data_IF_766795312826
#
_entry.id   IF_766795312826
#
_cell.length_a   1.000
_cell.length_b   1.000
_cell.length_c   1.000
_cell.angle_alpha   90.00
_cell.angle_beta   90.00
_cell.angle_gamma   90.00
#
_symmetry.space_group_name_H-M   'P 1'
#
loop_
_entity.id
_entity.type
_entity.pdbx_description
1 polymer ?
#
# COMPACT_ATOMS: atom_id res chain seq x y z
N UNK A 1 9.57 9.02 2.64
CA UNK A 1 8.26 10.05 3.95
C UNK A 1 7.15 10.34 2.86
N UNK A 2 6.73 9.17 1.77
CA UNK A 2 5.59 9.78 1.36
C UNK A 2 4.42 8.88 1.85
N UNK A 3 5.12 7.83 2.74
CA UNK A 3 3.63 7.40 3.44
C UNK A 3 3.18 7.53 4.26
N UNK A 4 3.56 6.85 5.05
CA UNK A 4 3.35 7.04 6.62
C UNK A 4 3.76 8.38 7.47
N UNK A 5 4.59 9.02 6.87
CA UNK A 5 4.52 10.69 7.71
C UNK A 5 4.44 11.65 6.92
N UNK A 6 2.80 11.44 5.87
CA UNK A 6 1.80 12.73 5.45
C UNK A 6 3.31 13.65 5.02
N UNK A 7 4.75 13.57 4.33
CA UNK A 7 5.33 14.43 3.80
C UNK A 7 5.77 14.29 2.19
N UNK A 8 7.00 14.88 1.34
CA UNK A 8 7.98 13.96 0.46
C UNK A 8 9.29 13.84 0.36
N UNK A 9 10.02 13.14 -0.03
CA UNK A 9 11.24 12.80 0.34
C UNK A 9 11.72 11.43 0.60
N UNK A 10 13.12 11.72 1.11
CA UNK A 10 13.56 10.16 1.78
C UNK A 10 14.89 10.76 2.59
N UNK A 11 15.09 9.42 3.88
CA UNK A 11 16.31 10.05 4.08
C UNK A 11 17.04 8.34 4.42
N UNK A 12 18.49 8.56 4.53
CA UNK A 12 19.07 7.77 5.03
C UNK A 12 19.81 7.90 6.37
N UNK A 13 19.68 6.30 7.34
CA UNK A 13 20.35 6.76 8.63
C UNK A 13 22.03 5.78 8.69
N UNK A 14 22.35 5.99 9.61
CA UNK A 14 23.73 5.17 9.61
C UNK A 14 25.12 6.04 10.32
N UNK A 15 26.20 5.62 10.50
CA UNK A 15 27.13 5.93 11.42
C UNK A 15 27.65 7.26 10.53
N UNK A 16 27.71 7.95 11.59
CA UNK A 16 28.15 9.92 10.97
C UNK A 16 29.30 9.65 10.04
N UNK A 17 30.52 8.98 9.96
CA UNK A 17 31.52 8.98 8.65
C UNK A 17 30.69 8.24 7.39
N UNK A 18 30.11 7.35 7.38
CA UNK A 18 29.21 6.93 6.09
C UNK A 18 28.13 7.95 5.67
N UNK A 19 27.76 8.51 6.49
CA UNK A 19 26.66 9.92 6.18
C UNK A 19 27.56 11.02 5.41
N UNK A 20 28.35 11.44 6.30
CA UNK A 20 28.61 12.64 5.39
C UNK A 20 29.66 12.01 4.31
N UNK A 21 30.15 10.70 4.31
CA UNK A 21 30.43 10.10 2.80
C UNK A 21 29.35 10.81 1.86
N UNK A 22 28.51 9.82 2.33
CA UNK A 22 26.86 10.33 1.51
C UNK A 22 26.76 12.21 0.84
N UNK A 23 27.16 12.22 1.95
CA UNK A 23 26.08 13.81 1.83
C UNK A 23 27.76 14.65 0.91
N UNK A 24 28.87 14.55 0.94
CA UNK A 24 29.61 14.96 0.10
C UNK A 24 29.93 14.51 -1.20
N UNK A 25 29.99 13.29 -1.50
CA UNK A 25 29.87 12.25 -2.46
C UNK A 25 28.67 12.37 -3.77
N UNK A 26 27.19 12.44 -2.66
CA UNK A 26 26.16 12.08 -3.50
C UNK A 26 25.56 13.27 -4.31
N UNK A 27 25.76 13.34 -5.51
CA UNK A 27 25.66 13.49 -6.35
C UNK A 27 23.96 14.41 -6.51
N UNK A 28 23.03 13.84 -6.47
CA UNK A 28 21.95 14.24 -6.30
C UNK A 28 21.48 14.66 -4.56
N UNK A 29 22.24 14.63 -3.83
CA UNK A 29 22.37 15.29 -2.51
C UNK A 29 23.01 16.65 -2.62
N UNK A 30 24.10 16.68 -3.24
CA UNK A 30 24.70 17.94 -3.84
C UNK A 30 24.33 19.28 -4.83
N UNK A 31 23.29 18.44 -5.63
CA UNK A 31 23.20 19.53 -6.75
C UNK A 31 22.07 19.02 -7.26
N UNK A 32 20.38 18.77 -6.03
CA UNK A 32 19.58 19.39 -6.00
C UNK A 32 19.11 20.09 -4.92
N UNK A 33 17.68 20.55 -5.25
CA UNK A 33 17.18 21.74 -3.73
C UNK A 33 16.82 21.13 -2.67
N UNK A 34 16.72 21.65 -1.58
CA UNK A 34 16.42 21.09 -0.41
C UNK A 34 15.03 20.85 -0.20
N UNK A 35 14.49 19.99 0.69
CA UNK A 35 13.04 19.82 0.84
C UNK A 35 12.40 21.32 1.52
N UNK A 36 11.54 21.25 1.35
CA UNK A 36 10.76 22.91 1.20
C UNK A 36 10.48 22.44 3.04
N UNK A 37 10.73 23.56 3.56
CA UNK A 37 10.96 23.70 5.60
C UNK A 37 8.96 23.22 5.57
N UNK A 38 8.29 23.49 5.00
CA UNK A 38 6.87 22.97 5.56
C UNK A 38 6.99 21.59 5.35
N UNK A 39 7.37 20.84 4.56
CA UNK A 39 7.24 19.24 4.43
C UNK A 39 8.50 18.51 5.60
N UNK A 40 9.51 18.94 5.75
CA UNK A 40 10.27 19.15 6.74
C UNK A 40 9.40 19.05 8.18
N UNK A 41 8.83 20.16 8.62
CA UNK A 41 8.35 20.00 9.45
C UNK A 41 7.37 18.99 10.16
N UNK A 42 6.37 19.03 8.63
CA UNK A 42 5.16 17.70 8.49
C UNK A 42 5.76 16.61 9.03
N UNK A 43 7.04 16.05 8.28
CA UNK A 43 7.36 14.79 8.53
C UNK A 43 8.11 14.71 10.65
N UNK A 44 8.68 15.79 10.81
CA UNK A 44 8.68 15.71 12.06
C UNK A 44 7.68 15.60 13.05
N UNK A 45 6.45 16.74 12.50
CA UNK A 45 5.21 16.43 13.37
C UNK A 45 4.85 14.71 13.03
N UNK A 46 4.85 14.33 12.10
CA UNK A 46 4.60 12.54 12.33
C UNK A 46 5.64 12.01 13.45
N UNK A 47 6.59 12.42 12.77
CA UNK A 47 6.98 11.21 13.78
C UNK A 47 7.38 11.40 15.68
N UNK A 48 6.74 13.22 15.58
CA UNK A 48 6.54 13.09 17.06
C UNK A 48 5.31 12.28 17.53
N UNK A 49 3.97 12.60 16.79
CA UNK A 49 3.03 11.54 16.84
C UNK A 49 3.52 10.26 17.34
N UNK A 50 3.96 9.64 16.37
CA UNK A 50 4.77 8.01 16.62
C UNK A 50 5.11 7.58 17.82
N UNK A 51 5.94 8.55 18.02
CA UNK A 51 6.84 8.56 19.53
C UNK A 51 6.05 8.71 20.91
N UNK A 52 5.05 9.71 20.67
CA UNK A 52 4.42 10.28 21.91
C UNK A 52 3.51 8.89 21.81
N UNK A 53 2.47 8.25 20.80
CA UNK A 53 1.15 7.37 21.00
C UNK A 53 2.19 6.34 20.18
N UNK A 54 2.88 5.34 21.05
CA UNK A 54 3.30 4.20 20.43
C UNK A 54 2.14 3.04 20.22
N UNK A 55 0.91 3.34 20.66
CA UNK A 55 -0.32 2.68 20.68
C UNK A 55 -0.87 3.13 19.19
N UNK A 56 -0.64 3.42 18.42
CA UNK A 56 -0.93 3.84 16.88
C UNK A 56 -0.85 2.32 16.45
N UNK A 57 0.49 1.58 16.61
CA UNK A 57 1.00 0.57 15.50
C UNK A 57 -0.06 -0.62 16.42
N UNK A 58 -0.60 -0.70 17.09
CA UNK A 58 -0.81 -1.63 17.93
C UNK A 58 -2.56 -1.81 17.12
N UNK A 59 -3.25 -0.98 17.07
CA UNK A 59 -4.68 -0.56 16.73
C UNK A 59 -4.30 -0.75 15.13
N UNK A 60 -3.14 0.12 14.56
CA UNK A 60 -3.02 -0.61 12.74
C UNK A 60 -2.85 -2.02 12.79
N UNK A 61 -2.12 -2.97 13.70
CA UNK A 61 -1.77 -4.35 13.25
C UNK A 61 -3.35 -5.20 13.65
N UNK A 62 -4.01 -4.65 14.68
CA UNK A 62 -5.58 -5.03 15.03
C UNK A 62 -6.32 -5.60 13.86
N UNK A 63 -6.18 -3.57 13.15
CA UNK A 63 -7.47 -3.51 11.80
C UNK A 63 -6.37 -3.94 10.28
N UNK A 64 -5.51 -4.31 10.34
CA UNK A 64 -4.71 -5.54 9.49
C UNK A 64 -4.94 -6.41 9.66
N UNK A 65 -5.14 -7.11 10.75
CA UNK A 65 -5.06 -8.57 10.64
C UNK A 65 -7.18 -9.01 10.63
N UNK A 66 -7.43 -8.08 10.68
CA UNK A 66 -8.81 -8.23 10.84
C UNK A 66 -9.24 -8.13 9.81
N UNK A 67 -9.11 -6.83 8.45
CA UNK A 67 -9.19 -7.12 6.80
C UNK A 67 -8.40 -8.02 6.39
N UNK A 68 -7.61 -8.95 6.39
CA UNK A 68 -6.76 -9.41 6.30
C UNK A 68 -7.79 -10.94 6.19
N UNK A 69 -8.06 -11.35 7.20
CA UNK A 69 -8.97 -12.57 7.56
C UNK A 69 -10.20 -12.06 7.06
N UNK A 70 -10.84 -10.87 6.75
CA UNK A 70 -11.89 -10.63 6.34
C UNK A 70 -12.00 -10.92 4.90
N UNK A 71 -10.66 -10.62 4.03
CA UNK A 71 -10.55 -11.03 2.74
C UNK A 71 -10.11 -12.04 2.57
N UNK A 72 -10.06 -12.78 3.01
CA UNK A 72 -9.70 -14.70 3.06
C UNK A 72 -10.66 -15.60 2.70
N UNK A 73 -10.60 -16.17 1.66
CA UNK A 73 -12.14 -17.35 1.21
C UNK A 73 -12.85 -16.34 0.33
N UNK A 74 -12.00 -15.60 -0.68
CA UNK A 74 -12.89 -14.27 -1.45
C UNK A 74 -13.38 -15.69 -2.62
N UNK A 75 -13.90 -16.27 -3.43
CA UNK A 75 -13.52 -17.47 -4.65
C UNK A 75 -13.33 -16.05 -5.68
N UNK A 76 -12.57 -16.66 -6.52
CA UNK A 76 -11.54 -16.04 -7.43
C UNK A 76 -10.42 -15.30 -6.86
N UNK A 77 -10.06 -14.94 -5.93
CA UNK A 77 -9.50 -13.90 -5.15
C UNK A 77 -8.55 -14.86 -4.08
N UNK A 78 -7.17 -14.74 -4.15
CA UNK A 78 -5.70 -15.17 -3.06
C UNK A 78 -5.72 -13.86 -2.29
N UNK A 79 -5.36 -13.51 -1.12
CA UNK A 79 -4.36 -12.51 -0.22
C UNK A 79 -3.35 -12.97 -0.52
N UNK A 80 -2.40 -12.14 -0.80
CA UNK A 80 -0.69 -11.81 -0.84
C UNK A 80 -0.35 -10.90 -0.04
N UNK A 81 0.30 -11.15 0.98
CA UNK A 81 1.57 -10.52 2.09
C UNK A 81 0.82 -11.00 3.39
N UNK A 82 1.35 -10.69 4.51
CA UNK A 82 1.28 -10.68 5.98
C UNK A 82 0.22 -10.10 6.40
N UNK A 83 -0.44 -10.93 7.29
CA UNK A 83 -1.31 -9.98 8.21
C UNK A 83 -1.01 -8.84 8.71
N UNK A 84 0.20 -8.51 9.56
CA UNK A 84 0.27 -7.75 10.02
C UNK A 84 0.82 -6.29 9.32
N UNK A 85 1.01 -6.69 7.84
CA UNK A 85 1.22 -5.51 6.77
C UNK A 85 0.31 -4.19 6.28
N UNK A 86 0.27 -3.43 6.74
CA UNK A 86 -0.72 -2.55 6.17
C UNK A 86 -0.91 -1.84 5.03
N UNK A 87 -0.07 -2.84 3.86
CA UNK A 87 -0.40 -3.02 2.57
C UNK A 87 -0.27 -4.42 2.34
N UNK A 88 -1.05 -5.18 1.34
CA UNK A 88 -1.13 -6.07 0.96
C UNK A 88 -2.14 -6.48 -0.55
N UNK A 89 -1.75 -7.91 -0.83
CA UNK A 89 -2.28 -7.68 -2.34
C UNK A 89 -3.75 -8.90 -2.72
N UNK A 90 -4.19 -8.54 -3.65
CA UNK A 90 -5.60 -9.11 -3.75
C UNK A 90 -5.19 -9.80 -4.98
N UNK A 91 -4.83 -10.83 -5.49
CA UNK A 91 -4.46 -12.04 -6.72
C UNK A 91 -5.41 -12.39 -7.16
N UNK A 92 -5.95 -12.77 -8.21
CA UNK A 92 -6.57 -13.86 -9.25
C UNK A 92 -5.67 -15.29 -8.17
N UNK A 93 -6.69 -15.91 -8.44
CA UNK A 93 -6.69 -17.16 -8.08
C UNK A 93 -5.50 -18.21 -8.88
N UNK A 94 -6.79 -17.93 -9.70
CA UNK A 94 -6.38 -18.67 -11.08
C UNK A 94 -6.32 -18.11 -12.34
N UNK A 95 -5.05 -17.72 -13.20
CA UNK A 95 -4.91 -17.36 -14.30
C UNK A 95 -5.43 -17.02 -14.94
N UNK A 96 -5.45 -16.42 -16.09
CA UNK A 96 -6.54 -16.51 -17.43
C UNK A 96 -5.95 -17.05 -18.33
N UNK A 97 -4.44 -17.19 -17.70
CA UNK A 97 -3.23 -17.38 -19.01
C UNK A 97 -3.06 -16.23 -19.99
N UNK A 98 -2.73 -14.81 -19.45
CA UNK A 98 -2.82 -13.69 -20.31
C UNK A 98 -3.16 -12.46 -19.08
N UNK A 99 -1.79 -11.96 -19.26
CA UNK A 99 -1.29 -11.07 -18.23
C UNK A 99 -2.69 -9.83 -18.54
N UNK A 100 -2.71 -9.08 -19.47
CA UNK A 100 -3.68 -8.41 -20.09
C UNK A 100 -5.29 -8.43 -19.72
N UNK A 101 -5.62 -9.53 -19.76
CA UNK A 101 -6.61 -10.41 -19.44
C UNK A 101 -6.77 -10.15 -17.72
N UNK A 102 -5.71 -10.78 -17.32
CA UNK A 102 -6.25 -10.55 -15.84
C UNK A 102 -6.23 -9.26 -15.18
N UNK A 103 -4.95 -8.11 -15.67
CA UNK A 103 -5.31 -7.08 -15.54
C UNK A 103 -6.78 -6.25 -15.89
N UNK A 104 -7.36 -6.55 -16.77
CA UNK A 104 -8.75 -6.29 -17.24
C UNK A 104 -9.86 -6.61 -16.46
N UNK A 105 -9.58 -8.06 -15.72
CA UNK A 105 -10.51 -8.22 -14.49
C UNK A 105 -10.91 -7.54 -13.66
N UNK A 106 -9.33 -7.31 -13.13
CA UNK A 106 -8.81 -7.07 -11.98
C UNK A 106 -9.44 -5.49 -11.33
N UNK A 107 -9.01 -5.02 -12.54
CA UNK A 107 -9.52 -3.41 -13.31
C UNK A 107 -11.34 -3.25 -13.12
N UNK A 108 -11.85 -4.56 -13.48
CA UNK A 108 -13.60 -4.50 -13.46
C UNK A 108 -13.50 -4.40 -12.38
N UNK A 109 -13.21 -5.23 -11.20
CA UNK A 109 -13.06 -5.37 -9.70
C UNK A 109 -13.52 -4.06 -9.31
N UNK A 110 -12.10 -3.80 -9.44
CA UNK A 110 -11.26 -2.31 -9.12
C UNK A 110 -12.63 -1.23 -9.60
N UNK A 111 -13.22 -1.01 -10.44
CA UNK A 111 -14.59 0.12 -11.21
C UNK A 111 -15.86 -0.64 -10.42
N UNK A 112 -15.84 -1.64 -10.14
CA UNK A 112 -17.42 -1.65 -8.94
C UNK A 112 -17.01 -1.56 -7.52
N UNK A 113 -16.07 -1.89 -7.32
CA UNK A 113 -15.61 -1.19 -6.07
C UNK A 113 -15.70 0.51 -5.67
N UNK A 114 -15.63 1.36 -7.15
CA UNK A 114 -15.65 2.57 -7.03
C UNK A 114 -16.52 3.31 -7.23
N UNK A 115 -17.65 2.56 -7.74
CA UNK A 115 -19.01 2.31 -8.00
C UNK A 115 -19.98 2.51 -7.00
N UNK A 116 -19.40 2.26 -5.65
CA UNK A 116 -19.81 1.83 -4.34
C UNK A 116 -19.07 2.31 -3.47
N UNK A 117 -18.35 3.40 -3.31
CA UNK A 117 -17.81 4.42 -2.66
C UNK A 117 -16.38 3.55 -2.16
N UNK A 118 -15.71 3.01 -2.79
CA UNK A 118 -14.30 1.65 -2.21
C UNK A 118 -13.58 2.38 -3.18
N UNK A 119 -12.27 3.33 -2.94
CA UNK A 119 -11.71 3.45 -3.61
C UNK A 119 -10.98 2.25 -3.53
N UNK A 120 -9.65 1.49 -4.67
CA UNK A 120 -8.79 0.59 -4.74
C UNK A 120 -8.19 1.08 -6.28
N UNK A 121 -6.54 0.66 -6.05
CA UNK A 121 -6.14 0.82 -7.09
C UNK A 121 -5.08 -0.54 -7.19
N UNK A 122 -4.78 -0.95 -8.91
CA UNK A 122 -4.02 -2.22 -8.98
C UNK A 122 -2.86 -1.88 -9.18
N UNK A 123 -2.30 -3.08 -8.34
CA UNK A 123 -0.45 -2.58 -8.31
C UNK A 123 0.06 -2.64 -9.69
N UNK A 124 1.00 -1.20 -10.03
CA UNK A 124 1.28 -1.29 -11.57
C UNK A 124 3.07 -1.21 -11.36
N UNK A 125 3.31 -2.20 -12.70
CA UNK A 125 4.88 -2.51 -12.67
C UNK A 125 5.02 -2.29 -14.22
N UNK A 126 6.86 -1.48 -14.52
CA UNK A 126 7.11 -1.83 -15.60
C UNK A 126 7.76 -3.00 -16.22
N UNK A 127 6.63 -3.36 -16.67
CA UNK A 127 6.62 -5.24 -17.63
C UNK A 127 7.80 -5.58 -18.01
N UNK A 128 8.71 -4.52 -19.05
CA UNK A 128 9.52 -4.94 -19.87
C UNK A 128 10.82 -5.03 -18.84
N UNK A 129 11.08 -4.08 -18.38
CA UNK A 129 12.10 -3.60 -17.41
C UNK A 129 12.10 -4.65 -15.67
N UNK A 130 11.18 -4.98 -15.31
CA UNK A 130 10.93 -5.67 -14.14
C UNK A 130 11.45 -7.02 -14.21
N UNK A 131 12.72 -7.01 -13.84
CA UNK A 131 13.64 -8.34 -13.39
C UNK A 131 12.60 -9.89 -12.77
N UNK A 132 12.09 -9.62 -11.57
CA UNK A 132 10.77 -10.50 -11.63
C UNK A 132 9.62 -9.87 -11.48
N UNK A 133 8.94 -10.09 -12.24
CA UNK A 133 7.86 -9.42 -13.13
C UNK A 133 6.62 -10.16 -12.05
N UNK A 134 5.56 -9.55 -10.57
CA UNK A 134 5.15 -10.35 -9.87
C UNK A 134 3.69 -10.43 -10.75
N UNK A 135 2.47 -11.00 -10.76
CA UNK A 135 1.42 -11.25 -10.72
C UNK A 135 0.19 -9.98 -10.97
N UNK A 136 -0.06 -10.04 -11.74
CA UNK A 136 -1.34 -8.92 -11.44
C UNK A 136 -1.92 -8.91 -10.40
N UNK A 137 -2.24 -7.22 -9.41
CA UNK A 137 -3.07 -7.46 -8.44
C UNK A 137 -3.65 -6.01 -7.73
N UNK A 138 -4.54 -6.31 -7.16
CA UNK A 138 -4.95 -5.09 -6.46
C UNK A 138 -4.20 -5.19 -5.31
N UNK A 139 -4.04 -3.78 -5.05
CA UNK A 139 -3.27 -3.22 -3.46
C UNK A 139 -4.20 -2.65 -2.60
N UNK A 140 -4.25 -3.33 -1.99
CA UNK A 140 -5.35 -2.87 -0.32
C UNK A 140 -4.31 -2.21 0.30
N UNK A 141 -4.84 -1.13 0.91
CA UNK A 141 -4.05 -0.39 2.36
C UNK A 141 -4.59 0.19 3.22
N UNK A 142 -4.39 -0.27 4.42
CA UNK A 142 -4.92 0.08 5.62
C UNK A 142 -4.49 1.20 6.45
N UNK A 143 -5.71 1.86 7.26
CA UNK A 143 -5.07 3.16 7.84
C UNK A 143 -5.39 2.82 9.08
N UNK A 144 -4.98 3.70 10.22
CA UNK A 144 -5.42 3.89 11.62
C UNK A 144 -7.09 4.52 11.86
N UNK A 145 -6.81 5.66 10.82
CA UNK A 145 -8.31 6.51 11.11
C UNK A 145 -9.05 5.45 10.16
N UNK A 146 -9.03 4.54 9.19
CA UNK A 146 -10.53 3.88 9.03
C UNK A 146 -11.10 3.17 10.23
N UNK A 147 -12.37 3.44 9.94
CA UNK A 147 -13.28 2.59 10.77
C UNK A 147 -13.90 1.35 10.95
N UNK A 148 -13.90 0.43 11.69
CA UNK A 148 -14.59 -0.96 11.80
C UNK A 148 -15.36 -1.21 10.85
N UNK A 149 -16.84 -0.42 10.91
CA UNK A 149 -17.51 -0.37 9.90
C UNK A 149 -17.32 -0.01 8.20
N UNK A 150 -15.99 0.95 8.34
CA UNK A 150 -15.29 0.79 6.98
C UNK A 150 -14.57 -0.07 6.49
N UNK A 151 -13.95 -0.97 7.46
CA UNK A 151 -13.55 -2.06 6.66
C UNK A 151 -14.63 -3.17 6.76
N UNK A 152 -15.30 -3.18 7.58
CA UNK A 152 -16.25 -4.33 6.95
C UNK A 152 -17.10 -4.20 5.39
N UNK A 153 -17.57 -2.51 5.45
CA UNK A 153 -18.08 -2.47 4.00
C UNK A 153 -17.27 -2.45 2.87
N UNK A 154 -15.98 -2.33 3.25
CA UNK A 154 -14.68 -2.58 2.33
C UNK A 154 -14.75 -3.39 1.66
N UNK A 155 -14.67 -4.90 2.82
CA UNK A 155 -14.25 -6.25 2.31
C UNK A 155 -15.47 -7.31 1.87
N UNK A 156 -16.81 -6.58 2.16
CA UNK A 156 -18.00 -6.86 1.99
C UNK A 156 -18.67 -6.43 0.06
N UNK A 157 -17.53 -4.88 -0.09
CA UNK A 157 -18.15 -4.51 -1.70
C UNK A 157 -17.05 -5.05 -2.16
N UNK A 158 -15.82 -5.81 -1.96
CA UNK A 158 -15.05 -6.64 -2.42
C UNK A 158 -15.36 -7.81 -3.03
N UNK A 159 -16.26 -8.42 -1.91
CA UNK A 159 -16.64 -9.75 -1.81
C UNK A 159 -17.50 -9.83 -3.07
N UNK A 160 -18.48 -9.12 -2.94
CA UNK A 160 -19.96 -9.13 -3.90
C UNK A 160 -18.72 -8.54 -5.42
N UNK A 161 -17.81 -7.48 -5.31
CA UNK A 161 -17.50 -7.24 -6.84
C UNK A 161 -16.70 -8.56 -7.26
N UNK A 162 -15.92 -9.12 -6.68
CA UNK A 162 -15.39 -10.58 -6.98
C UNK A 162 -16.18 -11.15 -7.28
N UNK A 163 -17.27 -11.76 -7.05
CA UNK A 163 -18.72 -12.87 -7.27
C UNK A 163 -19.39 -12.21 -8.82
N UNK A 164 -19.13 -10.65 -8.56
CA UNK A 164 -20.13 -10.38 -10.13
C UNK A 164 -19.33 -10.40 -11.43
N UNK A 165 -17.77 -9.87 -11.09
CA UNK A 165 -17.15 -10.74 -12.20
C UNK A 165 -16.06 -11.53 -12.75
N UNK A 166 -15.85 -12.55 -11.29
CA UNK A 166 -15.31 -13.71 -11.67
C UNK A 166 -15.76 -15.04 -11.47
N UNK A 167 -17.66 -14.78 -11.15
CA UNK A 167 -18.40 -15.81 -11.18
C UNK A 167 -20.28 -15.68 -12.08
#
# INVERSE_FOLDING_TARGET
MENSLASVGGFCCGRSFVIDHQRLSGQGYCFSASLPPLLAAAAIEALNIMEENPGIFLVLKEKCERIHKALQGISGLKVVGESLSPAFHLQLTDSTGSREKDVKLLQEIVNHCMNRSIALTQARYLEKEEKCLPPPSIRVVVTVEQTDGELERAARTIKEAARAVLL
#
